data_IF_355961660842
#
_entry.id   IF_355961660842
#
_cell.length_a   1.000
_cell.length_b   1.000
_cell.length_c   1.000
_cell.angle_alpha   90.00
_cell.angle_beta   90.00
_cell.angle_gamma   90.00
#
_symmetry.space_group_name_H-M   'P 1'
#
loop_
_entity.id
_entity.type
_entity.pdbx_description
1 polymer ?
#
# COMPACT_ATOMS: atom_id res chain seq x y z
N UNK A 1 -10.17 0.32 -49.09
CA UNK A 1 -9.98 -0.15 -47.68
C UNK A 1 -9.68 0.42 -47.04
N UNK A 2 -9.71 0.78 -45.83
CA UNK A 2 -8.97 1.54 -44.62
C UNK A 2 -9.59 0.62 -43.53
N UNK A 3 -8.62 -0.64 -42.89
CA UNK A 3 -9.53 -1.09 -42.05
C UNK A 3 -9.41 -0.22 -40.32
N UNK A 4 -10.14 -0.05 -39.76
CA UNK A 4 -10.06 0.56 -38.62
C UNK A 4 -9.85 -0.02 -37.51
N UNK A 5 -8.70 -0.18 -36.87
CA UNK A 5 -8.31 -0.67 -36.10
C UNK A 5 -9.08 -0.02 -34.46
N UNK A 6 -9.47 -1.20 -33.83
CA UNK A 6 -10.29 -0.92 -32.80
C UNK A 6 -9.56 -0.78 -31.36
N UNK A 7 -9.16 0.57 -30.95
CA UNK A 7 -8.83 1.63 -29.30
C UNK A 7 -9.30 0.54 -28.45
N UNK A 8 -9.43 -0.16 -28.09
CA UNK A 8 -9.73 -1.54 -27.38
C UNK A 8 -8.71 -2.65 -27.05
N UNK A 9 -7.42 -2.22 -27.70
CA UNK A 9 -6.87 -3.40 -27.68
C UNK A 9 -4.97 -2.67 -26.91
N UNK A 10 -4.95 -1.35 -26.34
CA UNK A 10 -4.32 -0.69 -26.17
C UNK A 10 -3.96 -0.15 -25.02
N UNK A 11 -4.67 -0.48 -24.10
CA UNK A 11 -5.00 -0.52 -22.71
C UNK A 11 -4.87 -1.49 -21.78
N UNK A 12 -4.63 -2.72 -22.08
CA UNK A 12 -4.47 -4.13 -21.41
C UNK A 12 -3.15 -5.31 -21.71
N UNK A 13 -2.25 -4.77 -20.96
CA UNK A 13 -1.07 -5.33 -21.07
C UNK A 13 -0.63 -5.24 -19.23
N UNK A 14 -1.22 -4.63 -18.64
CA UNK A 14 -0.94 -4.64 -17.16
C UNK A 14 -1.38 -5.59 -15.99
N UNK A 15 -2.19 -6.15 -16.63
CA UNK A 15 -3.39 -6.77 -15.30
C UNK A 15 -3.16 -8.56 -16.36
N UNK A 16 -1.99 -9.28 -15.95
CA UNK A 16 -2.35 -10.64 -15.76
C UNK A 16 -0.76 -10.99 -15.71
N UNK A 17 -0.25 -10.37 -14.41
CA UNK A 17 0.89 -11.23 -13.86
C UNK A 17 0.24 -12.21 -12.44
N UNK A 18 -0.24 -13.72 -12.47
CA UNK A 18 -0.26 -14.38 -11.62
C UNK A 18 0.16 -14.24 -10.39
N UNK A 19 -0.21 -14.08 -9.09
CA UNK A 19 0.43 -14.22 -8.14
C UNK A 19 0.81 -14.99 -7.13
N UNK A 20 2.49 -15.61 -7.56
CA UNK A 20 2.97 -16.97 -6.80
C UNK A 20 4.02 -15.94 -6.44
N UNK A 21 4.49 -15.96 -5.17
CA UNK A 21 5.32 -16.19 -4.26
C UNK A 21 6.50 -15.16 -4.18
N UNK A 22 6.12 -13.89 -3.79
CA UNK A 22 6.97 -12.58 -3.66
C UNK A 22 6.23 -11.99 -2.26
N UNK A 23 5.69 -12.50 -1.46
CA UNK A 23 5.25 -11.65 -0.36
C UNK A 23 6.07 -11.60 0.66
N UNK A 24 7.32 -11.90 0.93
CA UNK A 24 8.06 -12.13 2.28
C UNK A 24 9.15 -11.25 2.14
N UNK A 25 9.53 -10.18 1.01
CA UNK A 25 11.14 -9.05 1.05
C UNK A 25 10.50 -8.27 0.49
N UNK A 26 9.43 -7.60 0.71
CA UNK A 26 9.02 -6.15 -0.14
C UNK A 26 9.10 -5.01 1.17
N UNK A 27 8.87 -5.70 2.19
CA UNK A 27 8.58 -4.73 3.75
C UNK A 27 9.67 -3.91 3.64
N UNK A 28 10.95 -3.81 3.61
CA UNK A 28 12.54 -3.63 3.78
C UNK A 28 12.98 -2.02 3.02
N UNK A 29 12.58 -2.00 1.61
CA UNK A 29 13.48 -1.07 1.31
C UNK A 29 12.49 0.30 0.77
N UNK A 30 11.47 0.75 1.04
CA UNK A 30 11.04 1.69 0.98
C UNK A 30 10.53 2.93 2.10
N UNK A 31 12.25 3.80 2.45
CA UNK A 31 12.49 4.44 3.28
C UNK A 31 13.36 5.77 3.07
N UNK A 32 13.11 6.13 1.75
CA UNK A 32 14.07 6.89 1.43
C UNK A 32 13.46 8.67 1.17
N UNK A 33 12.59 9.08 1.86
CA UNK A 33 11.79 10.24 2.37
C UNK A 33 11.94 10.38 3.38
N UNK A 34 12.82 11.16 4.30
CA UNK A 34 12.89 11.82 5.41
C UNK A 34 11.67 12.92 5.22
N UNK A 35 10.35 12.63 5.80
CA UNK A 35 9.93 13.22 6.36
C UNK A 35 9.53 12.45 7.41
N UNK A 36 9.81 12.91 9.16
CA UNK A 36 9.15 12.15 10.31
C UNK A 36 7.64 12.57 10.13
N UNK A 37 7.18 11.36 9.59
CA UNK A 37 5.84 10.93 9.86
C UNK A 37 6.01 10.26 10.92
N UNK A 38 4.92 10.40 11.97
CA UNK A 38 4.95 9.68 13.36
C UNK A 38 4.42 8.27 12.52
N UNK A 39 5.30 7.55 12.42
CA UNK A 39 5.45 5.80 11.69
C UNK A 39 4.15 5.66 12.86
N UNK A 40 3.08 5.43 12.21
CA UNK A 40 1.49 5.45 12.60
C UNK A 40 1.46 4.09 13.52
N UNK A 41 1.09 3.76 14.82
CA UNK A 41 0.89 2.98 15.91
C UNK A 41 0.49 1.70 15.21
N UNK A 42 -0.30 1.40 14.14
CA UNK A 42 -0.51 0.50 13.60
C UNK A 42 -0.76 0.96 12.02
N UNK A 43 -0.52 -0.57 11.18
CA UNK A 43 -0.38 -0.60 9.78
C UNK A 43 -1.49 -0.34 9.05
N UNK A 44 -1.75 0.12 7.53
CA UNK A 44 -2.71 0.77 7.39
C UNK A 44 -3.44 -0.53 7.00
N UNK A 45 -3.57 -1.85 7.34
CA UNK A 45 -4.40 -3.05 7.53
C UNK A 45 -5.36 -2.78 8.87
N UNK A 46 -4.06 -2.42 9.79
CA UNK A 46 -4.98 -2.43 10.71
C UNK A 46 -5.81 -1.22 11.12
N UNK A 47 -5.66 -0.30 10.54
CA UNK A 47 -6.00 1.24 10.56
C UNK A 47 -7.69 0.91 9.37
N UNK A 48 -7.56 0.36 8.40
CA UNK A 48 -8.66 -0.54 7.33
C UNK A 48 -9.43 -1.11 8.31
N UNK A 49 -8.55 -1.99 9.24
CA UNK A 49 -9.82 -2.71 10.12
C UNK A 49 -10.78 -2.03 10.93
N UNK A 50 -9.99 -1.03 11.42
CA UNK A 50 -10.77 -0.69 12.62
C UNK A 50 -11.42 1.05 12.07
N UNK A 51 -11.50 0.76 10.59
CA UNK A 51 -12.44 2.23 10.18
C UNK A 51 -11.38 3.53 9.99
N UNK A 52 -10.25 3.76 9.91
CA UNK A 52 -9.44 4.50 10.54
C UNK A 52 -8.80 4.70 11.44
N UNK A 53 -7.90 6.20 12.15
CA UNK A 53 -7.26 6.66 12.95
C UNK A 53 -8.53 5.89 14.51
N UNK A 54 -8.07 5.28 15.71
CA UNK A 54 -8.34 5.11 16.85
C UNK A 54 -8.56 6.54 17.26
N UNK A 55 -9.84 6.67 18.16
CA UNK A 55 -10.37 7.92 18.93
C UNK A 55 -10.54 7.41 20.33
N UNK A 56 -10.02 7.72 21.59
CA UNK A 56 -10.15 7.70 23.04
C UNK A 56 -9.82 6.82 23.53
N UNK A 57 -9.86 6.05 24.46
CA UNK A 57 -8.79 4.73 25.02
C UNK A 57 -9.27 3.83 24.53
N UNK A 58 -9.41 2.99 23.36
CA UNK A 58 -9.91 1.57 22.90
C UNK A 58 -9.55 0.84 23.27
N UNK A 59 -10.18 0.04 24.22
CA UNK A 59 -10.29 -1.33 25.02
C UNK A 59 -10.15 -2.55 23.83
N UNK A 60 -11.25 -2.68 23.61
CA UNK A 60 -11.09 -3.40 22.00
C UNK A 60 -12.16 -3.29 20.99
N UNK A 61 -12.15 -3.70 19.73
CA UNK A 61 -12.48 -3.32 18.79
C UNK A 61 -13.08 -4.92 18.03
N UNK A 62 -14.18 -4.96 17.78
CA UNK A 62 -14.74 -5.91 17.59
C UNK A 62 -15.66 -5.87 15.92
N UNK A 63 -15.12 -6.60 14.44
CA UNK A 63 -14.99 -6.40 13.09
C UNK A 63 -15.90 -7.18 12.69
N UNK A 64 -16.92 -6.54 12.30
CA UNK A 64 -17.99 -7.86 11.50
C UNK A 64 -18.42 -7.59 10.14
N UNK A 65 -17.81 -8.47 9.26
CA UNK A 65 -18.28 -8.17 7.65
C UNK A 65 -19.37 -8.84 7.33
N UNK A 66 -20.25 -8.17 6.37
CA UNK A 66 -20.97 -8.98 5.83
C UNK A 66 -21.05 -8.64 4.43
N UNK A 67 -21.35 -9.60 3.57
CA UNK A 67 -21.55 -9.75 2.00
C UNK A 67 -22.90 -9.36 1.77
N UNK A 68 -23.25 -8.37 1.19
CA UNK A 68 -24.90 -8.14 0.72
C UNK A 68 -25.25 -9.19 -0.60
N UNK A 69 -25.90 -9.55 -0.53
CA UNK A 69 -27.10 -10.34 -1.64
C UNK A 69 -28.25 -8.94 -2.02
N UNK A 70 -28.63 -9.12 -3.16
CA UNK A 70 -29.92 -8.20 -3.85
C UNK A 70 -31.01 -8.49 -2.89
N UNK A 71 -31.13 -7.23 -2.23
CA UNK A 71 -32.34 -7.53 -1.67
C UNK A 71 -33.42 -6.08 -1.85
N UNK A 72 -34.92 -6.78 -1.93
CA UNK A 72 -35.56 -5.77 -2.53
C UNK A 72 -36.25 -4.51 -1.65
N UNK A 73 -35.97 -5.30 -0.26
CA UNK A 73 -36.60 -4.20 0.92
C UNK A 73 -35.66 -4.55 2.16
N UNK A 74 -35.00 -4.33 2.75
CA UNK A 74 -33.86 -4.20 3.92
C UNK A 74 -32.94 -5.41 3.82
N UNK A 75 -31.64 -4.67 4.56
CA UNK A 75 -30.02 -5.55 4.68
C UNK A 75 -30.77 -6.73 5.35
N UNK A 76 -30.38 -7.63 4.13
CA UNK A 76 -30.59 -8.86 5.09
C UNK A 76 -29.25 -9.52 5.24
N UNK A 77 -29.01 -9.24 7.03
CA UNK A 77 -27.65 -9.74 7.55
C UNK A 77 -26.99 -10.86 6.83
N UNK A 78 -27.08 -11.89 6.01
CA UNK A 78 -26.56 -12.93 6.15
C UNK A 78 -24.95 -13.07 5.92
N UNK A 79 -24.58 -14.04 7.44
CA UNK A 79 -23.65 -14.20 7.55
C UNK A 79 -22.70 -15.09 6.61
N UNK A 80 -21.40 -14.47 6.07
CA UNK A 80 -21.40 -15.51 4.69
C UNK A 80 -21.51 -17.25 5.01
N UNK A 81 -22.14 -17.85 4.81
CA UNK A 81 -22.14 -19.46 4.46
C UNK A 81 -20.08 -19.74 3.94
N UNK A 82 -19.64 -20.40 4.63
CA UNK A 82 -18.50 -20.72 4.73
C UNK A 82 -18.09 -21.57 3.41
N UNK A 83 -18.01 -20.61 2.12
CA UNK A 83 -17.27 -21.25 0.59
C UNK A 83 -15.45 -21.40 0.56
N UNK A 84 -15.74 -22.71 1.39
CA UNK A 84 -14.28 -22.84 0.81
C UNK A 84 -12.82 -22.74 0.04
N UNK A 85 -13.62 -21.95 -1.09
CA UNK A 85 -12.72 -21.25 -1.79
C UNK A 85 -12.52 -19.89 -1.53
N UNK A 86 -12.95 -18.74 -0.81
CA UNK A 86 -12.76 -17.67 -0.97
C UNK A 86 -11.49 -17.12 0.50
N UNK A 87 -9.92 -17.30 -0.01
CA UNK A 87 -8.92 -17.07 1.02
C UNK A 87 -8.79 -15.73 1.48
N UNK A 88 -10.13 -14.94 1.67
CA UNK A 88 -10.36 -14.08 2.29
C UNK A 88 -10.73 -14.55 3.97
N UNK A 89 -10.00 -14.09 4.91
CA UNK A 89 -9.55 -14.12 6.36
C UNK A 89 -9.77 -13.64 7.36
N UNK A 90 -10.85 -12.68 6.36
CA UNK A 90 -11.73 -11.58 7.51
C UNK A 90 -12.75 -11.17 7.75
N UNK A 91 -13.70 -12.03 8.13
CA UNK A 91 -14.84 -12.31 8.20
C UNK A 91 -15.55 -11.80 9.43
N UNK A 92 -14.94 -11.74 10.42
CA UNK A 92 -15.11 -11.53 11.68
C UNK A 92 -13.78 -11.52 12.46
N UNK A 93 -13.30 -10.24 13.02
CA UNK A 93 -12.00 -10.30 13.57
C UNK A 93 -11.95 -9.36 14.98
N UNK A 94 -11.48 -9.62 16.08
CA UNK A 94 -11.19 -8.85 17.24
C UNK A 94 -9.99 -7.95 17.59
N UNK A 95 -9.74 -7.37 17.75
CA UNK A 95 -8.73 -6.69 18.53
C UNK A 95 -8.42 -6.47 19.89
N UNK A 96 -7.40 -6.73 20.39
CA UNK A 96 -7.54 -5.68 22.22
C UNK A 96 -6.29 -5.06 22.45
N UNK A 97 -6.61 -4.06 23.15
CA UNK A 97 -5.37 -3.11 23.46
C UNK A 97 -4.87 -2.84 24.59
N UNK A 98 -3.69 -2.50 25.19
CA UNK A 98 -3.53 -2.26 26.17
C UNK A 98 -4.11 -0.76 26.68
N UNK A 99 -3.62 -0.25 27.56
CA UNK A 99 -4.00 1.37 28.43
C UNK A 99 -3.05 2.34 27.43
N UNK A 100 -2.03 1.70 27.07
CA UNK A 100 -1.58 2.84 26.03
C UNK A 100 -1.42 2.48 24.79
N UNK A 101 -2.79 1.57 24.60
CA UNK A 101 -3.25 1.45 23.04
C UNK A 101 -2.17 0.79 22.19
N UNK A 102 -1.80 -0.13 22.64
CA UNK A 102 -1.05 -1.20 21.76
C UNK A 102 -1.56 -2.38 21.49
N UNK A 103 -1.94 -2.84 20.35
CA UNK A 103 -2.61 -4.16 19.86
C UNK A 103 -1.87 -5.37 21.00
N UNK A 104 -2.74 -5.93 22.11
CA UNK A 104 -2.26 -7.01 22.44
C UNK A 104 -2.67 -8.13 22.22
N UNK A 105 -3.40 -8.19 21.72
CA UNK A 105 -4.58 -9.60 20.83
C UNK A 105 -5.34 -9.29 19.75
N UNK A 106 -4.90 -10.06 18.29
CA UNK A 106 -5.72 -10.26 16.66
C UNK A 106 -6.28 -11.47 17.16
N UNK A 107 -7.63 -11.24 16.83
CA UNK A 107 -8.06 -12.87 16.47
C UNK A 107 -9.66 -13.06 15.68
N UNK A 108 -9.49 -13.70 14.07
CA UNK A 108 -10.46 -14.02 13.43
C UNK A 108 -11.27 -15.25 14.03
N UNK A 109 -12.17 -15.31 13.83
CA UNK A 109 -13.59 -16.22 14.43
C UNK A 109 -14.48 -16.60 13.14
N UNK A 110 -14.67 -17.79 12.97
CA UNK A 110 -15.52 -18.62 12.06
C UNK A 110 -17.17 -17.93 12.20
N UNK A 111 -18.32 -18.36 11.47
CA UNK A 111 -19.18 -17.82 11.55
C UNK A 111 -20.45 -18.22 12.95
N UNK A 112 -19.60 -19.59 13.31
CA UNK A 112 -19.89 -20.33 14.57
C UNK A 112 -19.41 -19.55 15.88
N UNK A 113 -18.20 -18.76 15.53
CA UNK A 113 -17.62 -18.10 16.61
C UNK A 113 -16.45 -18.67 17.40
N UNK A 114 -16.11 -19.90 16.16
CA UNK A 114 -15.05 -20.86 16.36
C UNK A 114 -13.60 -19.69 16.15
N UNK A 115 -12.55 -20.20 17.30
CA UNK A 115 -11.63 -18.77 16.31
C UNK A 115 -10.81 -19.86 15.63
N UNK A 116 -10.13 -19.30 14.58
CA UNK A 116 -9.64 -19.95 13.28
C UNK A 116 -7.91 -20.03 13.42
N UNK A 117 -7.71 -17.97 13.69
CA UNK A 117 -6.31 -17.45 13.69
C UNK A 117 -6.25 -16.51 15.05
N UNK A 118 -5.16 -16.57 15.79
CA UNK A 118 -5.53 -15.38 17.04
C UNK A 118 -3.59 -15.49 16.93
N UNK A 119 -3.65 -14.12 17.48
CA UNK A 119 -2.11 -13.58 17.27
C UNK A 119 -2.42 -12.41 18.98
N UNK A 120 -1.08 -12.95 19.42
CA UNK A 120 -0.78 -12.21 20.67
C UNK A 120 0.79 -11.80 20.79
N UNK A 121 0.77 -10.26 20.88
CA UNK A 121 1.75 -9.89 20.84
C UNK A 121 2.28 -8.75 22.45
N UNK A 122 3.47 -9.04 21.87
CA UNK A 122 4.21 -8.87 23.64
C UNK A 122 5.44 -7.40 23.07
N UNK A 123 5.38 -6.49 23.79
CA UNK A 123 6.07 -4.97 23.30
C UNK A 123 7.15 -5.18 24.34
N UNK A 124 7.92 -4.53 23.99
CA UNK A 124 9.92 -3.58 25.00
C UNK A 124 9.23 -2.64 25.23
N UNK A 125 10.30 -2.26 26.03
CA UNK A 125 10.25 -0.99 26.72
C UNK A 125 9.99 0.27 25.90
N UNK A 126 10.29 0.34 24.76
CA UNK A 126 10.32 1.56 23.25
C UNK A 126 8.61 0.98 22.85
N UNK A 127 8.30 0.81 22.69
CA UNK A 127 7.02 0.13 22.68
C UNK A 127 7.24 -0.87 20.93
N UNK A 128 8.01 -1.55 20.26
CA UNK A 128 8.07 -2.50 19.66
C UNK A 128 8.17 -3.71 20.07
N UNK A 129 7.41 -4.58 19.00
CA UNK A 129 6.96 -5.89 19.35
C UNK A 129 8.19 -6.58 19.80
N UNK A 130 8.53 -7.28 20.86
CA UNK A 130 9.10 -8.65 20.84
C UNK A 130 8.94 -9.49 20.85
N UNK A 131 7.79 -10.00 20.89
CA UNK A 131 7.33 -10.94 21.04
C UNK A 131 5.82 -11.16 20.58
N UNK A 132 5.60 -11.92 19.04
CA UNK A 132 4.18 -12.60 18.67
C UNK A 132 4.11 -13.58 18.48
N UNK A 133 3.19 -14.38 19.36
CA UNK A 133 2.83 -15.40 18.91
C UNK A 133 1.23 -15.81 17.93
N UNK A 134 1.49 -16.57 16.99
CA UNK A 134 0.62 -17.21 16.04
C UNK A 134 0.24 -18.41 16.12
N UNK A 135 -1.33 -18.25 16.20
CA UNK A 135 -1.97 -20.08 16.30
C UNK A 135 -3.02 -19.70 15.11
N UNK A 136 -3.19 -21.07 14.61
CA UNK A 136 -3.87 -21.72 13.67
C UNK A 136 -4.82 -22.71 14.05
N UNK A 137 -5.88 -22.94 13.78
CA UNK A 137 -7.38 -23.73 14.48
C UNK A 137 -8.50 -24.85 12.96
N UNK A 138 -7.72 -25.49 13.52
CA UNK A 138 -9.04 -26.36 12.63
C UNK A 138 -9.88 -27.10 13.27
N UNK A 139 -10.98 -27.13 13.51
CA UNK A 139 -12.16 -28.49 14.26
C UNK A 139 -11.26 -27.73 16.02
N UNK A 140 -10.91 -26.61 16.54
CA UNK A 140 -11.42 -26.24 17.79
C UNK A 140 -9.55 -26.56 18.19
N UNK A 141 -8.92 -27.35 17.18
CA UNK A 141 -7.36 -27.57 17.67
C UNK A 141 -6.78 -27.23 17.45
N UNK A 142 -5.55 -26.50 17.68
CA UNK A 142 -4.29 -25.92 16.98
C UNK A 142 -3.44 -26.87 16.70
N UNK A 143 -3.72 -26.50 15.12
CA UNK A 143 -2.56 -26.98 13.98
C UNK A 143 -1.16 -26.23 13.56
N UNK A 144 -1.59 -25.15 13.33
CA UNK A 144 -0.10 -24.49 13.60
C UNK A 144 0.22 -23.37 14.86
N UNK A 145 1.68 -23.94 14.79
CA UNK A 145 1.88 -22.30 15.77
C UNK A 145 3.05 -21.46 15.54
N UNK A 146 3.05 -20.17 15.64
CA UNK A 146 4.77 -19.72 15.46
C UNK A 146 4.33 -18.52 15.89
N UNK A 147 6.35 -18.75 16.79
CA UNK A 147 6.32 -17.50 17.37
C UNK A 147 7.34 -16.69 16.46
N UNK A 148 7.63 -15.53 16.70
CA UNK A 148 8.55 -14.17 16.21
C UNK A 148 9.54 -13.66 17.46
N UNK A 149 10.53 -13.87 17.24
CA UNK A 149 10.71 -12.66 18.85
C UNK A 149 12.02 -12.39 17.85
N UNK A 150 11.74 -10.96 18.56
CA UNK A 150 12.92 -9.48 18.12
C UNK A 150 13.37 -9.16 18.81
N UNK A 151 14.52 -8.80 18.33
CA UNK A 151 15.51 -7.39 19.04
C UNK A 151 15.99 -6.53 17.95
N UNK A 152 16.35 -5.39 19.06
CA UNK A 152 16.53 -4.31 18.05
C UNK A 152 17.68 -3.46 18.54
N UNK A 153 17.98 -2.05 17.68
CA UNK A 153 18.99 -1.82 17.71
C UNK A 153 18.75 -0.13 17.45
N UNK A 154 18.26 0.56 18.54
CA UNK A 154 17.23 1.63 18.31
C UNK A 154 16.18 1.54 18.02
N UNK A 155 15.59 2.04 16.67
CA UNK A 155 13.86 1.86 16.20
C UNK A 155 14.43 0.42 14.91
N UNK A 156 15.90 0.15 14.95
CA UNK A 156 15.76 -0.62 13.68
C UNK A 156 15.82 -2.47 14.24
N UNK A 157 14.97 -3.45 13.47
CA UNK A 157 14.88 -4.69 13.99
C UNK A 157 16.53 -5.29 13.84
N UNK A 158 17.43 -5.46 14.53
CA UNK A 158 18.77 -6.30 14.87
C UNK A 158 18.80 -7.78 14.85
N UNK A 159 17.35 -8.29 14.80
CA UNK A 159 16.93 -9.91 14.85
C UNK A 159 15.92 -10.52 14.91
N UNK A 160 15.61 -11.08 13.80
CA UNK A 160 14.27 -11.70 14.05
C UNK A 160 14.26 -12.91 14.07
N UNK A 161 13.95 -13.70 14.85
CA UNK A 161 13.94 -15.43 15.12
C UNK A 161 12.31 -16.04 14.83
N UNK A 162 12.03 -16.91 13.99
CA UNK A 162 10.88 -17.32 13.66
C UNK A 162 10.71 -19.00 13.87
N UNK A 163 9.91 -19.42 14.68
CA UNK A 163 9.97 -20.91 14.78
C UNK A 163 8.34 -21.38 14.22
N UNK A 164 8.60 -22.25 14.05
CA UNK A 164 7.31 -22.73 13.28
C UNK A 164 6.96 -24.24 14.08
N UNK A 165 6.07 -24.72 14.41
CA UNK A 165 5.58 -25.91 14.81
C UNK A 165 4.31 -26.03 14.27
N UNK A 166 4.22 -27.32 13.64
CA UNK A 166 3.11 -28.06 12.74
C UNK A 166 2.82 -29.44 13.83
N UNK A 167 1.37 -29.26 14.36
CA UNK A 167 1.32 -30.30 14.91
C UNK A 167 0.79 -31.60 13.89
N UNK A 168 1.10 -31.46 12.75
CA UNK A 168 0.78 -32.65 11.69
C UNK A 168 2.40 -33.76 12.19
N UNK A 169 3.39 -32.96 12.53
CA UNK A 169 4.77 -34.16 12.61
C UNK A 169 5.65 -33.11 13.87
N UNK A 170 5.10 -33.84 15.03
CA UNK A 170 5.80 -33.58 16.03
C UNK A 170 7.17 -33.54 16.39
N UNK A 171 7.68 -34.07 15.01
CA UNK A 171 9.49 -34.13 15.26
C UNK A 171 9.81 -32.93 14.79
N UNK A 172 9.64 -32.39 13.98
CA UNK A 172 9.75 -31.00 13.13
C UNK A 172 9.72 -29.30 13.47
N UNK A 173 10.40 -29.01 13.84
CA UNK A 173 10.55 -27.60 14.37
C UNK A 173 11.30 -27.10 13.31
N UNK A 174 10.44 -26.14 12.46
CA UNK A 174 11.56 -25.19 11.65
C UNK A 174 11.73 -23.88 11.83
N UNK A 175 13.16 -23.75 12.18
CA UNK A 175 13.60 -22.32 12.36
C UNK A 175 13.85 -21.40 11.23
N UNK A 176 13.34 -20.21 11.40
CA UNK A 176 13.67 -18.95 10.32
C UNK A 176 14.43 -18.36 11.33
N UNK A 177 15.61 -17.27 10.69
CA UNK A 177 16.34 -16.24 11.47
C UNK A 177 16.90 -15.61 10.36
N UNK A 178 16.39 -14.14 10.42
CA UNK A 178 16.95 -13.15 10.17
C UNK A 178 17.90 -12.40 11.05
N UNK A 179 19.46 -12.00 10.39
CA UNK A 179 20.03 -11.04 11.23
C UNK A 179 20.80 -9.71 10.56
N UNK A 180 20.34 -9.15 11.21
CA UNK A 180 21.19 -7.80 10.43
C UNK A 180 22.26 -7.12 11.44
N UNK A 181 23.17 -6.67 10.57
CA UNK A 181 24.62 -6.13 10.81
C UNK A 181 24.44 -4.69 11.19
N UNK A 182 24.96 -4.05 11.67
CA UNK A 182 25.38 -2.40 11.49
C UNK A 182 26.83 -2.33 12.25
N UNK A 183 27.21 -1.05 11.13
CA UNK A 183 28.60 -0.83 10.80
C UNK A 183 28.31 0.38 12.03
N UNK A 184 29.65 0.95 12.31
CA UNK A 184 30.23 1.58 13.33
C UNK A 184 29.52 2.83 13.43
N UNK A 185 28.56 3.73 12.41
CA UNK A 185 27.91 4.38 12.27
C UNK A 185 26.44 3.78 12.47
N UNK A 186 26.07 2.74 12.78
CA UNK A 186 24.59 2.21 13.14
C UNK A 186 23.86 2.05 11.76
N UNK A 187 24.62 2.07 10.50
CA UNK A 187 23.99 1.93 9.15
C UNK A 187 23.81 0.13 9.18
N UNK A 188 22.95 -0.42 8.27
CA UNK A 188 22.79 -1.58 8.36
C UNK A 188 24.25 -2.13 7.20
N UNK A 189 24.63 -3.16 7.58
CA UNK A 189 25.98 -3.56 7.22
C UNK A 189 25.59 -4.87 6.42
N UNK A 190 24.55 -5.55 7.00
CA UNK A 190 24.27 -6.97 6.01
C UNK A 190 22.91 -7.38 6.57
N UNK A 191 22.15 -8.32 5.83
CA UNK A 191 21.04 -9.29 6.74
C UNK A 191 21.13 -10.62 6.16
N UNK A 192 21.54 -11.45 6.94
CA UNK A 192 21.55 -12.54 6.67
C UNK A 192 20.48 -13.69 6.74
N UNK A 193 19.77 -14.56 6.02
CA UNK A 193 18.54 -15.26 6.02
C UNK A 193 18.90 -16.44 6.22
N UNK A 194 18.50 -17.39 7.25
CA UNK A 194 18.54 -18.58 7.75
C UNK A 194 17.46 -19.30 7.42
N UNK A 195 17.69 -20.93 7.04
CA UNK A 195 16.34 -21.56 7.76
C UNK A 195 17.41 -22.87 8.82
N UNK A 196 16.98 -22.79 9.97
CA UNK A 196 17.81 -23.43 10.83
C UNK A 196 19.15 -23.21 10.84
N UNK A 197 19.97 -23.30 10.36
CA UNK A 197 21.79 -23.16 10.90
C UNK A 197 22.14 -22.88 9.65
N UNK A 198 21.21 -23.23 8.53
CA UNK A 198 21.70 -22.90 6.98
C UNK A 198 21.52 -21.45 6.18
N UNK A 199 22.67 -20.99 6.52
CA UNK A 199 22.48 -19.22 5.44
C UNK A 199 21.72 -20.12 4.33
N UNK A 200 20.31 -19.23 3.82
CA UNK A 200 19.91 -19.16 2.52
C UNK A 200 20.06 -17.78 1.57
N UNK A 201 20.02 -16.64 2.50
CA UNK A 201 19.99 -15.43 1.63
C UNK A 201 21.08 -14.43 2.50
N UNK A 202 21.75 -13.48 1.77
CA UNK A 202 22.45 -12.39 2.27
C UNK A 202 22.06 -11.25 1.69
N UNK A 203 21.87 -10.34 2.23
CA UNK A 203 21.73 -8.67 1.43
C UNK A 203 23.06 -7.93 1.99
N UNK A 204 23.93 -7.13 1.35
CA UNK A 204 25.12 -6.25 1.98
C UNK A 204 24.62 -5.30 1.69
N UNK A 205 25.51 -4.03 2.09
CA UNK A 205 25.05 -2.46 2.20
C UNK A 205 26.57 -2.17 2.09
N UNK A 206 26.63 -0.77 1.75
CA UNK A 206 27.90 -0.73 1.29
C UNK A 206 27.67 1.12 0.61
N UNK A 207 28.21 2.19 1.81
CA UNK A 207 28.63 3.44 1.77
C UNK A 207 29.14 4.42 1.87
N UNK A 208 29.38 5.65 1.29
CA UNK A 208 30.26 6.13 0.70
C UNK A 208 30.76 6.65 1.93
N UNK A 209 31.66 8.01 2.26
CA UNK A 209 32.27 8.62 3.21
C UNK A 209 31.61 9.39 3.55
N UNK A 210 30.17 10.05 3.16
CA UNK A 210 29.22 10.86 3.59
C UNK A 210 28.51 10.03 4.18
N UNK A 211 28.14 8.69 3.98
CA UNK A 211 26.78 7.87 4.73
C UNK A 211 25.95 7.83 3.80
N UNK A 212 25.92 7.96 2.32
CA UNK A 212 25.03 7.46 1.60
C UNK A 212 25.40 5.82 0.85
N UNK A 213 24.22 5.32 0.95
CA UNK A 213 24.08 4.18 0.08
C UNK A 213 24.90 4.34 -1.04
N UNK A 214 25.69 3.71 -1.21
CA UNK A 214 26.45 3.15 -3.02
C UNK A 214 25.72 1.94 -3.23
N UNK A 215 26.00 0.72 -2.69
CA UNK A 215 25.44 0.05 -3.01
C UNK A 215 24.83 -1.34 -2.38
N UNK A 216 23.79 -2.15 -2.55
CA UNK A 216 23.14 -3.00 -2.01
C UNK A 216 23.07 -3.94 -3.29
N UNK A 217 23.51 -5.47 -2.55
CA UNK A 217 23.69 -6.63 -2.88
C UNK A 217 22.76 -7.60 -2.54
N UNK A 218 21.63 -8.10 -2.93
CA UNK A 218 21.28 -9.33 -2.44
C UNK A 218 21.79 -10.57 -3.34
N UNK A 219 22.14 -11.97 -2.47
CA UNK A 219 22.59 -13.27 -2.76
C UNK A 219 21.60 -14.24 -2.32
N UNK A 220 20.66 -14.61 -3.23
CA UNK A 220 19.61 -16.60 -2.51
C UNK A 220 21.17 -17.14 -3.08
N UNK A 221 21.16 -18.15 -2.19
CA UNK A 221 21.69 -19.36 -2.03
C UNK A 221 21.46 -20.67 -2.46
N UNK A 222 20.16 -20.97 -2.58
CA UNK A 222 19.30 -21.53 -3.00
C UNK A 222 18.81 -21.76 -4.34
N UNK A 223 18.11 -20.02 -4.38
CA UNK A 223 18.37 -19.55 -6.51
C UNK A 223 19.23 -18.40 -6.86
N UNK A 224 19.95 -18.85 -7.63
CA UNK A 224 21.00 -18.02 -8.21
C UNK A 224 20.55 -16.93 -9.03
N UNK A 225 18.82 -16.95 -9.32
CA UNK A 225 18.35 -16.22 -10.48
C UNK A 225 17.89 -14.89 -9.62
N UNK A 226 17.56 -15.12 -8.46
CA UNK A 226 17.10 -14.54 -7.71
C UNK A 226 18.21 -13.22 -7.42
N UNK A 227 19.69 -13.45 -7.50
CA UNK A 227 20.45 -12.52 -7.28
C UNK A 227 20.27 -11.02 -7.90
N UNK A 228 20.53 -9.99 -6.89
CA UNK A 228 20.36 -8.59 -7.56
C UNK A 228 21.68 -7.59 -7.09
N UNK A 229 21.83 -6.48 -7.61
CA UNK A 229 22.85 -5.26 -7.44
C UNK A 229 22.30 -4.21 -7.58
N UNK A 230 21.91 -3.28 -6.99
CA UNK A 230 21.24 -1.99 -7.00
C UNK A 230 23.24 -1.63 -6.49
N UNK A 231 23.04 0.22 -7.47
CA UNK A 231 24.32 1.04 -7.19
C UNK A 231 23.53 2.17 -7.46
N UNK A 232 23.84 2.94 -6.55
CA UNK A 232 23.63 4.80 -6.36
C UNK A 232 24.43 5.67 -6.26
N UNK A 233 24.43 6.19 -6.83
CA UNK A 233 25.73 7.08 -7.38
C UNK A 233 24.39 9.02 -7.16
N UNK A 234 25.39 10.51 -6.31
CA UNK A 234 24.92 11.17 -5.71
C UNK A 234 25.74 12.00 -5.89
N UNK A 235 24.99 13.10 -6.40
CA UNK A 235 25.95 14.75 -6.25
C UNK A 235 26.69 15.05 -4.90
N UNK A 236 27.30 16.32 -4.86
CA UNK A 236 28.26 17.14 -3.49
C UNK A 236 27.19 16.94 -2.91
N UNK A 237 26.10 17.23 -2.73
CA UNK A 237 24.72 17.53 -2.34
C UNK A 237 24.08 16.29 -1.39
N UNK A 238 24.70 15.16 -1.91
CA UNK A 238 23.97 14.33 -1.47
C UNK A 238 22.36 13.79 -2.27
N UNK A 239 22.25 14.44 -3.42
CA UNK A 239 20.70 14.29 -3.86
C UNK A 239 21.04 12.77 -5.14
N UNK A 240 20.46 12.10 -5.34
CA UNK A 240 20.77 10.83 -5.50
C UNK A 240 20.18 10.77 -7.60
N UNK A 241 21.38 11.21 -8.43
CA UNK A 241 21.27 11.03 -9.51
C UNK A 241 21.10 10.39 -10.31
N UNK A 242 21.76 8.74 -9.80
CA UNK A 242 21.57 7.49 -10.99
C UNK A 242 21.02 6.36 -9.81
N UNK A 243 20.39 5.72 -9.94
CA UNK A 243 20.15 3.98 -9.59
C UNK A 243 20.34 2.80 -10.88
N UNK A 244 21.48 2.10 -10.42
CA UNK A 244 21.21 0.94 -11.58
C UNK A 244 21.32 -0.45 -11.30
N UNK A 245 19.65 -0.86 -11.66
CA UNK A 245 19.39 -2.16 -10.50
C UNK A 245 20.03 -3.53 -11.62
N UNK A 246 20.67 -4.31 -10.96
CA UNK A 246 21.11 -5.25 -12.18
C UNK A 246 20.54 -6.63 -11.44
N UNK A 247 19.60 -7.24 -12.62
CA UNK A 247 19.11 -8.57 -12.52
C UNK A 247 19.82 -9.84 -13.12
N UNK A 248 19.40 -11.33 -13.19
CA UNK A 248 19.72 -11.84 -13.90
C UNK A 248 19.82 -11.98 -15.37
N UNK A 249 20.82 -12.67 -15.92
CA UNK A 249 20.77 -12.36 -17.40
C UNK A 249 21.00 -11.37 -18.17
N UNK A 250 22.34 -10.36 -17.01
CA UNK A 250 22.26 -9.21 -17.73
C UNK A 250 21.67 -7.68 -18.13
N UNK A 251 20.44 -7.92 -17.40
CA UNK A 251 19.60 -6.77 -17.56
C UNK A 251 19.54 -6.14 -16.47
N UNK A 252 19.47 -4.48 -17.19
CA UNK A 252 20.28 -3.49 -16.28
C UNK A 252 18.92 -2.24 -16.31
N UNK A 253 18.46 -2.03 -15.27
CA UNK A 253 17.63 -1.18 -14.96
C UNK A 253 18.00 0.48 -14.44
N UNK A 254 17.81 1.52 -14.82
CA UNK A 254 18.14 2.73 -14.58
C UNK A 254 17.19 3.70 -14.38
N UNK A 255 17.50 4.54 -13.55
CA UNK A 255 16.68 5.39 -12.89
C UNK A 255 17.58 6.72 -12.99
N UNK A 256 17.49 7.87 -13.93
CA UNK A 256 18.18 9.16 -13.51
C UNK A 256 17.27 10.32 -12.93
N UNK A 257 18.22 10.84 -11.84
CA UNK A 257 17.30 11.90 -11.48
C UNK A 257 17.71 13.62 -11.69
N UNK A 258 17.70 14.68 -11.97
CA UNK A 258 17.64 15.82 -12.30
C UNK A 258 16.90 17.11 -11.53
N UNK A 259 17.87 17.81 -10.75
CA UNK A 259 17.38 18.55 -9.54
C UNK A 259 17.64 20.03 -10.16
N UNK A 260 16.40 20.70 -9.44
CA UNK A 260 16.55 22.19 -9.25
C UNK A 260 17.68 22.98 -8.28
N UNK A 261 17.91 24.21 -8.47
CA UNK A 261 18.72 24.64 -7.50
C UNK A 261 18.31 24.59 -6.01
N UNK A 262 16.50 24.25 -5.75
CA UNK A 262 16.17 24.43 -4.78
C UNK A 262 16.15 22.75 -4.23
N UNK A 263 16.54 21.75 -4.90
CA UNK A 263 16.65 20.65 -4.94
C UNK A 263 15.43 19.80 -5.10
N UNK A 264 14.61 19.89 -5.75
CA UNK A 264 13.17 19.54 -6.45
C UNK A 264 13.57 18.65 -7.32
N UNK A 265 13.27 17.69 -7.40
CA UNK A 265 13.73 17.19 -9.02
C UNK A 265 12.87 17.44 -9.94
N UNK A 266 13.39 17.60 -11.19
CA UNK A 266 12.67 18.52 -12.38
C UNK A 266 12.94 17.47 -13.85
N UNK A 267 13.41 16.30 -13.23
CA UNK A 267 13.40 15.95 -14.66
C UNK A 267 13.60 13.83 -13.83
N UNK A 268 13.11 13.32 -14.47
CA UNK A 268 13.35 11.42 -14.03
C UNK A 268 13.24 10.89 -15.27
N UNK A 269 14.62 10.16 -15.57
CA UNK A 269 14.42 9.49 -16.92
C UNK A 269 14.75 7.93 -16.55
N UNK A 270 13.87 6.62 -16.70
CA UNK A 270 14.09 5.18 -16.30
C UNK A 270 13.77 4.79 -17.90
N UNK A 271 14.76 3.96 -17.94
CA UNK A 271 14.97 3.21 -19.34
C UNK A 271 15.71 1.05 -18.61
N UNK A 272 15.99 0.57 -19.72
CA UNK A 272 16.43 -1.08 -19.90
C UNK A 272 17.40 -0.62 -20.69
N UNK A 273 18.43 -1.67 -20.11
CA UNK A 273 19.39 -1.92 -21.09
C UNK A 273 20.13 -3.06 -21.01
N UNK A 274 20.76 -4.32 -21.97
CA UNK A 274 21.17 -5.33 -21.85
C UNK A 274 22.57 -5.62 -21.99
N UNK A 275 23.48 -6.24 -20.81
CA UNK A 275 24.63 -6.38 -20.63
C UNK A 275 25.02 -6.60 -22.09
N UNK A 276 26.21 -5.79 -23.14
CA UNK A 276 26.90 -5.76 -23.78
C UNK A 276 26.30 -4.68 -25.01
N UNK A 277 25.26 -3.59 -24.91
CA UNK A 277 23.87 -2.99 -25.50
C UNK A 277 24.08 -1.74 -25.03
N UNK A 278 25.12 -1.59 -24.09
CA UNK A 278 24.65 -0.10 -22.87
C UNK A 278 23.96 1.04 -23.90
N UNK A 279 24.42 1.56 -24.97
CA UNK A 279 24.04 2.46 -25.47
C UNK A 279 22.30 2.50 -26.11
N UNK A 280 21.72 1.05 -26.43
CA UNK A 280 20.83 0.90 -26.93
C UNK A 280 19.79 0.87 -25.81
N UNK A 281 18.94 1.89 -25.59
CA UNK A 281 17.88 2.13 -24.00
C UNK A 281 16.67 1.68 -24.76
N UNK A 282 16.03 0.97 -23.74
CA UNK A 282 15.00 -0.02 -23.95
C UNK A 282 13.68 0.79 -23.17
N UNK A 283 12.46 0.23 -23.48
CA UNK A 283 11.56 0.94 -22.82
C UNK A 283 11.66 2.82 -22.20
N UNK A 284 12.60 3.67 -22.59
CA UNK A 284 12.57 4.83 -22.32
C UNK A 284 11.47 5.57 -21.86
N UNK A 285 11.16 5.91 -20.68
CA UNK A 285 10.55 7.11 -19.69
C UNK A 285 11.11 8.31 -19.26
N UNK A 286 10.53 9.64 -19.87
CA UNK A 286 11.23 10.69 -19.32
C UNK A 286 10.01 11.39 -18.21
N UNK A 287 10.14 11.75 -17.49
CA UNK A 287 8.92 12.81 -17.07
C UNK A 287 9.63 14.22 -16.50
N UNK A 288 8.98 14.87 -16.71
CA UNK A 288 9.32 16.33 -16.52
C UNK A 288 8.53 16.91 -15.58
N UNK A 289 9.05 17.64 -14.44
CA UNK A 289 8.27 18.20 -13.06
C UNK A 289 8.72 19.64 -12.95
N UNK A 290 7.49 20.70 -13.55
CA UNK A 290 7.15 21.94 -13.46
C UNK A 290 6.68 22.42 -12.26
N UNK A 291 7.48 23.68 -11.57
CA UNK A 291 6.81 23.64 -10.38
C UNK A 291 6.47 25.74 -10.27
N UNK A 292 5.59 26.21 -9.82
CA UNK A 292 5.48 27.14 -9.49
C UNK A 292 6.90 28.08 -8.56
N UNK A 293 6.56 29.28 -8.02
CA UNK A 293 7.55 30.22 -7.24
C UNK A 293 7.27 29.88 -6.14
N UNK A 294 6.14 29.26 -5.75
CA UNK A 294 5.82 28.33 -3.95
C UNK A 294 6.46 27.34 -4.27
N UNK A 295 6.61 26.43 -5.09
CA UNK A 295 6.71 25.16 -5.07
C UNK A 295 6.27 24.12 -4.93
N UNK A 296 4.72 24.65 -5.47
CA UNK A 296 3.83 23.91 -5.87
C UNK A 296 4.04 22.97 -7.51
N UNK A 297 3.67 21.80 -7.55
CA UNK A 297 3.68 20.84 -8.97
C UNK A 297 2.56 21.29 -9.75
N UNK A 298 2.82 22.01 -10.94
CA UNK A 298 2.25 22.88 -11.54
C UNK A 298 1.50 21.76 -13.14
N UNK A 299 3.20 21.51 -13.53
CA UNK A 299 2.89 20.48 -14.48
C UNK A 299 3.70 19.28 -14.30
N UNK A 300 2.88 18.14 -14.93
CA UNK A 300 3.81 16.68 -15.23
C UNK A 300 3.82 16.59 -16.22
N UNK A 301 5.05 16.26 -17.51
CA UNK A 301 5.18 15.54 -18.65
C UNK A 301 5.53 14.39 -18.27
N UNK A 302 5.09 13.36 -19.19
CA UNK A 302 5.20 12.02 -18.96
C UNK A 302 5.56 11.65 -20.78
N UNK A 303 6.77 10.81 -21.17
CA UNK A 303 6.82 10.57 -22.68
C UNK A 303 7.37 9.07 -22.20
N UNK A 304 6.14 8.23 -22.55
CA UNK A 304 6.38 6.40 -22.36
C UNK A 304 7.05 5.71 -23.32
N UNK A 305 6.85 4.88 -23.86
CA UNK A 305 7.08 3.72 -24.72
C UNK A 305 6.03 4.18 -26.09
N UNK A 306 6.86 4.19 -26.98
CA UNK A 306 6.07 4.65 -28.12
C UNK A 306 6.35 5.83 -28.15
N UNK A 307 6.21 6.51 -27.67
CA UNK A 307 6.57 8.28 -27.69
C UNK A 307 5.21 8.68 -27.55
N UNK A 308 4.84 8.27 -26.14
CA UNK A 308 3.11 8.93 -26.35
C UNK A 308 3.27 9.55 -25.24
N UNK A 309 3.01 11.08 -25.39
CA UNK A 309 3.12 12.25 -24.64
C UNK A 309 2.12 12.18 -23.69
N UNK A 310 1.95 12.06 -22.35
CA UNK A 310 1.10 12.95 -21.70
C UNK A 310 1.53 13.73 -20.74
N UNK A 311 0.42 14.98 -20.65
CA UNK A 311 1.00 16.34 -19.83
C UNK A 311 -0.17 16.38 -18.94
N UNK A 312 0.03 16.23 -17.55
CA UNK A 312 -0.60 16.85 -16.85
C UNK A 312 -0.14 18.22 -16.04
N UNK A 313 -1.44 18.89 -16.07
CA UNK A 313 -1.56 20.56 -15.53
C UNK A 313 -2.19 20.19 -14.56
N UNK A 314 -1.38 21.08 -12.99
CA UNK A 314 -2.26 21.73 -12.02
C UNK A 314 -2.52 23.03 -11.56
N UNK A 315 -3.58 23.25 -11.24
CA UNK A 315 -4.16 24.55 -11.05
C UNK A 315 -4.50 24.98 -9.43
N UNK A 316 -3.73 25.93 -8.45
CA UNK A 316 -3.95 25.64 -6.90
C UNK A 316 -4.64 26.98 -6.73
N UNK A 317 -5.31 27.41 -5.65
CA UNK A 317 -5.77 28.26 -4.82
C UNK A 317 -5.42 28.31 -3.46
N UNK A 318 -4.93 29.08 -2.99
CA UNK A 318 -4.42 28.78 -1.41
C UNK A 318 -3.83 27.78 -1.33
N UNK A 319 -2.80 27.25 -2.04
CA UNK A 319 -2.13 26.21 -1.66
C UNK A 319 -2.84 24.61 -1.99
N UNK A 320 -4.35 24.55 -2.26
CA UNK A 320 -4.97 23.59 -2.66
C UNK A 320 -5.45 23.18 -3.74
N UNK A 321 -4.97 22.26 -4.60
CA UNK A 321 -5.27 21.85 -5.81
C UNK A 321 -6.65 21.92 -6.07
N UNK A 322 -7.05 22.86 -7.61
CA UNK A 322 -8.85 22.88 -7.50
C UNK A 322 -9.06 22.42 -8.86
N UNK A 323 -7.91 22.57 -9.53
CA UNK A 323 -8.28 21.84 -11.06
C UNK A 323 -6.78 21.18 -11.29
N UNK A 324 -7.01 20.03 -12.33
CA UNK A 324 -5.86 19.19 -12.90
C UNK A 324 -6.52 19.06 -14.77
N UNK A 325 -5.76 18.99 -15.54
CA UNK A 325 -5.87 18.74 -17.21
C UNK A 325 -5.26 17.46 -17.55
N UNK A 326 -5.67 17.36 -18.30
CA UNK A 326 -4.71 15.92 -19.04
C UNK A 326 -5.15 15.81 -20.36
N UNK A 327 -4.00 16.03 -21.01
CA UNK A 327 -3.60 15.97 -22.02
C UNK A 327 -2.57 14.56 -22.87
N UNK A 328 -3.36 14.15 -23.91
CA UNK A 328 -2.56 12.93 -24.80
C UNK A 328 -2.46 13.26 -25.85
N UNK A 329 -1.06 13.28 -26.35
CA UNK A 329 -0.10 13.56 -27.29
C UNK A 329 -1.07 15.17 -27.81
N UNK A 330 -1.18 16.23 -27.00
CA UNK A 330 -1.27 17.04 -27.15
C UNK A 330 -2.91 17.91 -27.09
N UNK A 331 -3.56 16.65 -27.33
CA UNK A 331 -4.79 16.44 -27.01
C UNK A 331 -5.73 16.82 -25.65
N UNK A 332 -6.12 17.72 -24.98
CA UNK A 332 -7.09 17.46 -23.53
C UNK A 332 -8.15 16.33 -24.00
N UNK A 333 -7.75 15.40 -22.82
CA UNK A 333 -8.51 14.20 -22.76
C UNK A 333 -9.50 14.59 -21.48
N UNK A 334 -9.28 15.19 -20.72
CA UNK A 334 -10.05 15.24 -19.27
C UNK A 334 -9.66 16.60 -18.45
N UNK A 335 -10.57 16.86 -17.47
CA UNK A 335 -10.72 17.99 -16.92
C UNK A 335 -11.46 17.55 -15.38
N UNK A 336 -10.87 17.52 -14.46
CA UNK A 336 -11.09 17.11 -13.17
C UNK A 336 -11.08 18.75 -12.05
N UNK A 337 -12.05 18.89 -11.33
CA UNK A 337 -12.09 19.96 -10.50
C UNK A 337 -12.46 19.44 -8.97
N UNK A 338 -12.04 20.09 -8.13
CA UNK A 338 -12.21 19.71 -6.29
C UNK A 338 -13.50 21.15 -5.77
N UNK A 339 -14.27 20.71 -5.12
CA UNK A 339 -15.02 21.97 -4.74
C UNK A 339 -14.70 21.71 -3.52
N UNK A 340 -14.58 22.77 -2.41
CA UNK A 340 -14.68 22.59 -1.11
C UNK A 340 -15.69 23.29 -0.39
N UNK A 341 -15.99 22.96 0.73
CA UNK A 341 -16.79 23.69 1.54
C UNK A 341 -16.20 23.22 3.31
N UNK A 342 -16.11 24.73 3.56
CA UNK A 342 -15.47 24.62 4.58
C UNK A 342 -14.01 23.48 5.11
N UNK A 343 -12.91 24.12 4.21
CA UNK A 343 -12.12 23.30 4.44
C UNK A 343 -12.54 21.49 3.79
N UNK A 344 -13.19 21.39 3.88
CA UNK A 344 -13.27 19.86 3.21
C UNK A 344 -13.76 19.47 1.90
N UNK A 345 -13.16 18.48 0.95
CA UNK A 345 -13.68 18.52 -0.35
C UNK A 345 -15.12 17.70 -0.35
N UNK A 346 -15.84 18.45 -1.08
CA UNK A 346 -17.19 17.92 -1.16
C UNK A 346 -17.52 17.34 -2.60
N UNK A 347 -16.90 17.69 -3.76
CA UNK A 347 -17.18 17.54 -5.42
C UNK A 347 -15.54 17.08 -4.98
N UNK A 348 -15.40 16.17 -6.09
CA UNK A 348 -14.29 15.37 -7.47
C UNK A 348 -15.46 15.44 -8.41
N UNK A 349 -15.17 16.20 -9.50
CA UNK A 349 -15.52 15.80 -11.29
C UNK A 349 -14.84 16.13 -12.19
N UNK A 350 -15.08 15.15 -13.23
CA UNK A 350 -14.36 14.95 -14.29
C UNK A 350 -15.56 15.44 -15.24
N UNK A 351 -14.59 16.02 -16.35
CA UNK A 351 -15.20 16.54 -17.29
C UNK A 351 -14.44 16.00 -18.92
N UNK A 352 -15.23 15.69 -20.00
CA UNK A 352 -14.74 15.96 -21.01
C UNK A 352 -14.12 17.37 -21.64
N UNK A 353 -13.44 17.19 -22.97
CA UNK A 353 -13.21 18.52 -23.75
C UNK A 353 -14.20 19.14 -23.78
N UNK A 354 -15.38 18.95 -24.25
CA UNK A 354 -16.25 19.70 -24.50
C UNK A 354 -17.19 19.81 -23.75
N UNK A 355 -16.35 19.74 -22.22
CA UNK A 355 -17.66 20.18 -21.22
C UNK A 355 -18.32 19.50 -20.42
N UNK A 356 -18.98 18.14 -21.07
CA UNK A 356 -19.74 17.28 -20.41
C UNK A 356 -18.71 16.57 -19.25
N UNK A 357 -19.94 16.84 -17.96
CA UNK A 357 -19.50 15.37 -17.52
C UNK A 357 -19.55 14.22 -17.25
N UNK A 358 -17.97 14.04 -16.98
CA UNK A 358 -18.13 12.29 -17.56
C UNK A 358 -18.49 11.21 -16.09
N UNK A 359 -18.21 12.00 -14.72
CA UNK A 359 -18.25 11.40 -13.33
C UNK A 359 -17.81 12.20 -12.78
N UNK A 360 -18.24 11.91 -11.29
CA UNK A 360 -17.57 12.32 -10.07
C UNK A 360 -18.06 11.52 -9.09
N UNK A 361 -17.02 12.17 -7.91
CA UNK A 361 -17.05 11.63 -6.52
C UNK A 361 -18.03 12.85 -5.58
N UNK A 362 -18.96 12.44 -4.52
CA UNK A 362 -19.34 13.60 -3.84
C UNK A 362 -19.70 13.10 -2.38
N UNK A 363 -19.43 13.92 -1.28
CA UNK A 363 -19.04 13.54 -0.23
C UNK A 363 -20.17 14.44 0.22
N UNK A 364 -20.74 13.61 1.81
CA UNK A 364 -21.33 14.81 2.77
C UNK A 364 -20.47 14.17 4.20
N UNK A 365 -20.78 15.43 4.71
CA UNK A 365 -19.84 15.47 6.44
C UNK A 365 -21.20 15.66 7.26
N UNK A 366 -21.24 15.50 8.71
CA UNK A 366 -21.61 15.70 9.49
C UNK A 366 -20.88 16.82 10.24
N UNK A 367 -21.68 17.35 11.15
CA UNK A 367 -21.24 18.55 11.47
C UNK A 367 -20.15 18.29 12.65
N UNK A 368 -19.13 17.77 13.10
CA UNK A 368 -18.21 17.37 13.40
C UNK A 368 -17.25 17.22 12.52
N UNK A 369 -17.09 16.79 10.77
CA UNK A 369 -16.92 16.62 9.96
C UNK A 369 -16.17 15.17 9.65
N UNK A 370 -16.93 14.73 10.15
CA UNK A 370 -16.91 13.00 9.81
C UNK A 370 -17.22 12.85 8.54
N UNK A 371 -16.41 12.36 7.27
CA UNK A 371 -17.50 11.18 6.40
C UNK A 371 -18.63 10.59 6.09
N UNK A 372 -20.16 11.36 5.84
CA UNK A 372 -20.92 10.58 6.21
C UNK A 372 -21.59 9.99 5.32
N UNK A 373 -21.02 9.60 3.94
CA UNK A 373 -21.76 9.56 2.40
C UNK A 373 -20.58 9.53 1.29
N UNK A 374 -20.57 8.84 0.67
CA UNK A 374 -19.64 9.02 -0.75
C UNK A 374 -20.87 8.84 -1.47
N UNK A 375 -20.64 9.74 -2.51
CA UNK A 375 -21.59 9.31 -4.00
C UNK A 375 -20.91 9.49 -4.94
N UNK A 376 -20.75 7.65 -5.63
CA UNK A 376 -19.51 7.98 -7.20
C UNK A 376 -20.30 7.76 -8.47
N UNK A 377 -20.52 8.84 -9.52
CA UNK A 377 -21.07 8.72 -10.51
C UNK A 377 -20.33 8.71 -11.57
N UNK A 378 -20.98 8.38 -12.87
CA UNK A 378 -20.72 7.94 -14.43
C UNK A 378 -21.62 8.58 -15.16
N UNK A 379 -20.45 8.89 -16.17
CA UNK A 379 -21.84 8.64 -17.74
C UNK A 379 -21.93 8.22 -18.21
N UNK A 380 -22.95 7.53 -18.33
CA UNK A 380 -23.28 5.95 -19.09
C UNK A 380 -23.91 6.42 -20.54
N UNK A 381 -22.84 6.25 -21.53
CA UNK A 381 -22.42 6.06 -22.86
C UNK A 381 -24.23 5.90 -23.65
N UNK A 382 -24.65 4.73 -23.00
CA UNK A 382 -25.89 4.00 -23.75
C UNK A 382 -27.30 5.04 -23.71
N UNK A 383 -27.43 5.06 -22.01
CA UNK A 383 -28.64 5.97 -21.59
C UNK A 383 -28.41 7.54 -21.71
N UNK A 384 -27.19 7.96 -21.86
CA UNK A 384 -26.88 9.29 -22.16
C UNK A 384 -27.30 10.19 -20.82
N UNK A 385 -27.35 9.70 -19.63
CA UNK A 385 -27.19 9.67 -18.44
C UNK A 385 -26.24 10.12 -17.56
N UNK A 386 -26.13 10.64 -16.09
CA UNK A 386 -25.35 10.88 -15.23
C UNK A 386 -26.13 9.45 -14.73
N UNK A 387 -25.18 8.36 -13.86
CA UNK A 387 -26.06 7.24 -13.30
C UNK A 387 -25.00 7.46 -11.80
N UNK A 388 -25.55 6.89 -10.88
CA UNK A 388 -24.95 6.56 -9.60
C UNK A 388 -24.30 4.87 -9.83
N UNK A 389 -22.93 4.50 -9.67
CA UNK A 389 -22.42 3.76 -9.44
C UNK A 389 -21.91 2.82 -8.14
N UNK A 390 -21.95 3.70 -7.42
CA UNK A 390 -21.44 3.61 -6.06
C UNK A 390 -21.75 4.48 -5.25
N UNK A 391 -21.67 3.87 -3.77
CA UNK A 391 -22.53 4.66 -2.76
C UNK A 391 -21.65 4.33 -1.79
N UNK A 392 -21.19 4.90 -0.60
CA UNK A 392 -20.91 4.43 0.55
C UNK A 392 -21.31 5.21 1.53
N UNK A 393 -21.81 4.35 2.83
CA UNK A 393 -22.74 4.90 4.24
C UNK A 393 -21.51 4.99 5.02
N UNK A 394 -21.53 5.68 6.11
CA UNK A 394 -20.95 6.24 7.12
C UNK A 394 -21.14 6.51 8.38
N UNK A 395 -21.11 5.46 9.47
CA UNK A 395 -21.84 6.04 10.81
C UNK A 395 -20.61 5.98 12.10
N UNK A 396 -20.80 7.02 12.79
CA UNK A 396 -19.69 7.21 13.91
C UNK A 396 -20.48 7.19 15.39
N UNK A 397 -19.51 6.66 16.16
CA UNK A 397 -19.16 6.61 17.96
C UNK A 397 -19.53 8.05 18.01
N UNK A 398 -19.54 8.39 19.31
CA UNK A 398 -19.26 10.04 20.34
C UNK A 398 -18.15 9.77 20.33
N UNK A 399 -16.81 9.00 20.18
CA UNK A 399 -15.53 9.32 19.85
C UNK A 399 -15.00 9.87 18.57
N UNK A 400 -16.25 9.56 17.25
CA UNK A 400 -15.43 9.86 16.03
C UNK A 400 -14.96 8.27 15.77
N UNK A 401 -15.06 7.19 16.44
CA UNK A 401 -14.97 6.10 15.66
C UNK A 401 -16.11 5.74 14.90
N UNK A 402 -15.37 5.24 13.51
CA UNK A 402 -16.40 4.39 12.32
C UNK A 402 -16.70 3.42 12.87
N UNK A 403 -18.33 3.05 12.93
CA UNK A 403 -18.81 2.04 13.70
C UNK A 403 -19.61 1.44 12.35
N UNK A 404 -20.28 1.64 11.70
CA UNK A 404 -20.58 0.99 10.51
C UNK A 404 -19.92 1.76 9.53
N UNK A 405 -20.06 0.97 7.84
CA UNK A 405 -19.51 1.03 6.69
C UNK A 405 -20.51 0.59 5.94
N UNK A 406 -21.09 1.01 5.17
CA UNK A 406 -22.13 -0.04 3.59
C UNK A 406 -21.31 0.88 2.88
N UNK A 407 -21.34 -0.44 2.00
CA UNK A 407 -21.26 -0.12 0.19
C UNK A 407 -21.87 -0.46 -0.83
N UNK A 408 -22.41 0.18 -1.66
CA UNK A 408 -23.28 -0.06 -2.81
C UNK A 408 -22.69 -0.14 -4.12
N UNK A 409 -22.96 -0.92 -5.05
CA UNK A 409 -22.73 -0.99 -6.17
C UNK A 409 -23.97 -1.22 -6.85
N UNK A 410 -24.74 0.18 -7.67
CA UNK A 410 -25.90 0.28 -8.63
C UNK A 410 -27.11 -0.57 -7.93
N UNK A 411 -27.00 0.40 -6.59
CA UNK A 411 -27.98 -0.13 -5.56
C UNK A 411 -28.09 -1.36 -4.91
N UNK A 412 -27.17 -1.77 -5.10
CA UNK A 412 -27.09 -3.81 -4.54
C UNK A 412 -26.13 -3.22 -3.59
N UNK A 413 -26.71 -3.99 -2.27
CA UNK A 413 -25.58 -3.81 -1.40
C UNK A 413 -24.06 -4.71 -1.98
N UNK A 414 -22.76 -4.31 -1.30
CA UNK A 414 -21.68 -4.91 -1.74
C UNK A 414 -21.25 -5.25 -0.61
N UNK A 415 -20.66 -4.82 0.00
CA UNK A 415 -20.32 -5.01 1.29
C UNK A 415 -21.47 -4.36 2.97
N UNK A 416 -21.28 -4.54 4.01
CA UNK A 416 -21.31 -3.79 5.39
C UNK A 416 -20.27 -4.52 6.65
N UNK A 417 -19.62 -3.26 6.79
CA UNK A 417 -18.80 -3.62 8.39
C UNK A 417 -19.30 -2.65 9.12
N UNK A 418 -19.87 -3.41 10.37
CA UNK A 418 -19.94 -2.85 11.59
C UNK A 418 -19.09 -3.27 12.36
N UNK A 419 -18.56 -2.49 13.42
CA UNK A 419 -17.46 -2.46 14.22
C UNK A 419 -18.46 -1.81 15.55
N UNK A 420 -17.74 -2.88 16.53
CA UNK A 420 -18.21 -2.63 18.47
C UNK A 420 -17.02 -2.32 19.05
N UNK A 421 -16.79 -0.99 19.61
CA UNK A 421 -15.91 0.08 20.55
C UNK A 421 -16.33 -0.91 21.68
N UNK A 422 -14.73 -1.07 22.82
CA UNK A 422 -15.00 -0.98 24.08
C UNK A 422 -14.28 0.19 24.63
N UNK A 423 -14.40 0.53 25.61
CA UNK A 423 -13.08 1.56 25.66
C UNK A 423 -13.20 1.46 27.43
N UNK A 424 -11.68 1.75 27.76
CA UNK A 424 -10.85 2.47 29.00
C UNK A 424 -12.31 3.19 29.60
N UNK A 425 -12.35 2.66 31.24
CA UNK A 425 -12.99 4.05 31.75
C UNK A 425 -11.91 5.39 32.51
#
# INVERSE_FOLDING_TARGET
MKESISLDTALNPILTMKPYFITLLFCACFSLSAQEEDEGKYTEEQLEAFGGTLQGRVKSVERIYYIGEEVSEGVDKKRFPNDQESNNTNEYCKYSFDKEGYITQHQTVDTLGNVKYKRIFTYNNLGFPSHIESFQYQDKKEVVHYLETYTYKGKEVASKETVLNTNFDKKKTNVFKDITKFNHKDQKESISVYAGNKLQAKMTFTYDDKGNLTQEEYKSLTNKEENTTTYYTYDDKGQLLIRERIEQGNKHYFSTFAYLSNGKVWQKTSYETHSGEKDRKENEIITYYIYDANGNLVEEQYTGVEDVKVVTSYCYEDKKLKERYTYVQEALKSITFWREENGKTTQQEEFSPDGKLQGGVYYTYDEKGNCTMELSKVYNIRTRTIETIGKSIYKYDKYNNCIYEAKFFRDSLDYLIERNFTYYE
#
